data_IF_123556821654
#
_entry.id   IF_123556821654
#
_cell.length_a   1.000
_cell.length_b   1.000
_cell.length_c   1.000
_cell.angle_alpha   90.00
_cell.angle_beta   90.00
_cell.angle_gamma   90.00
#
_symmetry.space_group_name_H-M   'P 1'
#
loop_
_entity.id
_entity.type
_entity.pdbx_description
1 polymer ?
#
# COMPACT_ATOMS: atom_id res chain seq x y z
N UNK A 1 8.11 -24.06 -8.95
CA UNK A 1 8.25 -22.55 -9.43
C UNK A 1 8.00 -21.81 -8.17
N UNK A 2 8.44 -22.30 -7.00
CA UNK A 2 8.68 -21.52 -5.80
C UNK A 2 10.01 -20.45 -5.44
N UNK A 3 10.94 -21.21 -5.94
CA UNK A 3 12.18 -20.73 -5.24
C UNK A 3 12.55 -19.13 -5.76
N UNK A 4 12.72 -18.83 -6.78
CA UNK A 4 12.72 -17.76 -7.79
C UNK A 4 11.89 -16.26 -7.21
N UNK A 5 10.73 -16.54 -6.58
CA UNK A 5 9.66 -15.61 -6.35
C UNK A 5 9.77 -15.00 -5.24
N UNK A 6 10.64 -15.69 -4.10
CA UNK A 6 11.12 -15.64 -2.80
C UNK A 6 12.36 -14.56 -2.80
N UNK A 7 13.35 -14.83 -3.98
CA UNK A 7 14.43 -14.39 -3.65
C UNK A 7 14.44 -12.81 -4.60
N UNK A 8 13.86 -12.84 -5.83
CA UNK A 8 13.23 -11.32 -6.12
C UNK A 8 12.84 -10.30 -5.07
N UNK A 9 11.85 -10.67 -4.21
CA UNK A 9 11.44 -9.78 -3.17
C UNK A 9 12.44 -9.58 -2.20
N UNK A 10 13.49 -10.66 -1.84
CA UNK A 10 14.56 -10.40 -0.66
C UNK A 10 15.24 -9.03 -1.13
N UNK A 11 15.48 -9.04 -2.66
CA UNK A 11 16.73 -8.66 -2.90
C UNK A 11 16.34 -7.30 -3.54
N UNK A 12 14.73 -6.94 -3.66
CA UNK A 12 14.47 -5.63 -4.04
C UNK A 12 14.04 -4.85 -2.46
N UNK A 13 13.48 -6.08 -1.22
CA UNK A 13 13.68 -5.50 -0.02
C UNK A 13 14.71 -5.08 0.71
N UNK A 14 16.17 -5.38 0.43
CA UNK A 14 17.63 -4.92 0.74
C UNK A 14 18.30 -3.60 -0.24
N UNK A 15 17.55 -3.78 -1.76
CA UNK A 15 18.10 -2.56 -2.21
C UNK A 15 16.82 -1.49 -1.59
N UNK A 16 15.79 -1.54 -1.04
CA UNK A 16 15.21 -0.57 -0.52
C UNK A 16 15.81 0.12 0.68
N UNK A 17 15.94 -0.50 1.60
CA UNK A 17 16.72 -0.63 2.70
C UNK A 17 18.17 0.07 2.50
N UNK A 18 18.84 -0.37 1.64
CA UNK A 18 20.06 0.45 1.21
C UNK A 18 19.52 1.87 0.46
N UNK A 19 18.63 1.75 -0.20
CA UNK A 19 18.55 3.45 -0.81
C UNK A 19 18.28 4.51 1.15
N UNK A 20 16.99 3.70 1.68
CA UNK A 20 17.08 4.74 2.78
C UNK A 20 18.30 5.35 4.01
N UNK A 21 19.10 3.88 3.65
CA UNK A 21 20.08 4.22 4.78
C UNK A 21 20.93 5.52 4.25
N UNK A 22 21.19 5.12 2.16
CA UNK A 22 21.83 6.27 1.86
C UNK A 22 21.54 7.73 1.66
N UNK A 23 19.82 7.84 1.83
CA UNK A 23 19.10 8.76 1.32
C UNK A 23 19.32 9.88 2.88
N UNK A 24 19.24 9.18 4.06
CA UNK A 24 19.66 9.35 5.55
C UNK A 24 21.07 10.21 5.59
N UNK A 25 22.29 8.99 5.17
CA UNK A 25 23.27 9.64 5.33
C UNK A 25 23.79 10.71 4.23
N UNK A 26 22.93 10.77 2.98
CA UNK A 26 23.87 11.89 1.83
C UNK A 26 22.52 12.38 1.51
N UNK A 27 21.32 13.11 2.35
CA UNK A 27 20.44 13.70 1.94
C UNK A 27 20.95 15.04 0.17
N UNK A 28 21.73 15.43 0.40
CA UNK A 28 21.99 16.37 -0.56
C UNK A 28 22.50 15.64 -2.19
N UNK A 29 22.55 13.95 -1.93
CA UNK A 29 23.20 13.64 -3.28
C UNK A 29 22.14 12.74 -3.39
N UNK A 30 20.75 12.98 -3.74
CA UNK A 30 19.37 12.84 -4.64
C UNK A 30 19.79 13.45 -5.80
N UNK A 31 19.46 12.43 -7.30
CA UNK A 31 19.69 13.21 -8.21
C UNK A 31 18.37 12.82 -9.23
N UNK A 32 17.66 13.39 -10.39
CA UNK A 32 16.64 12.89 -10.57
C UNK A 32 16.81 12.30 -12.39
N UNK A 33 18.34 12.16 -12.36
CA UNK A 33 18.62 11.29 -13.39
C UNK A 33 19.94 10.63 -13.14
N UNK A 34 20.29 9.47 -13.83
CA UNK A 34 21.48 7.88 -13.57
C UNK A 34 22.86 9.11 -13.64
N UNK A 35 23.23 9.82 -14.71
CA UNK A 35 24.33 10.64 -14.39
C UNK A 35 24.76 11.07 -13.28
N UNK A 36 23.63 11.63 -11.98
CA UNK A 36 23.71 12.31 -10.94
C UNK A 36 24.33 13.91 -10.86
N UNK A 37 23.87 14.53 -12.68
CA UNK A 37 24.14 15.99 -12.51
C UNK A 37 23.06 16.40 -12.66
N UNK A 38 21.60 16.25 -12.49
CA UNK A 38 20.05 16.68 -12.45
C UNK A 38 19.66 16.80 -10.49
N UNK A 39 19.89 17.65 -9.62
CA UNK A 39 19.99 16.95 -8.06
C UNK A 39 18.16 17.35 -8.08
N UNK A 40 17.98 16.43 -6.99
CA UNK A 40 16.22 16.43 -6.77
C UNK A 40 16.06 17.82 -6.49
N UNK A 41 14.57 17.95 -7.25
CA UNK A 41 14.59 19.51 -7.31
C UNK A 41 13.88 20.12 -5.80
N UNK A 42 13.29 19.18 -4.67
CA UNK A 42 12.98 19.47 -3.28
C UNK A 42 13.69 19.05 -2.33
N UNK A 43 14.18 20.71 -2.00
CA UNK A 43 14.99 20.59 -0.30
C UNK A 43 13.90 19.95 0.45
N UNK A 44 14.38 19.46 1.21
CA UNK A 44 14.02 18.68 2.73
C UNK A 44 14.62 19.04 4.17
N UNK A 45 14.27 18.71 4.65
CA UNK A 45 14.76 18.02 6.11
C UNK A 45 14.75 16.91 6.46
N UNK A 46 16.25 15.77 6.38
CA UNK A 46 16.43 14.81 6.72
C UNK A 46 16.08 14.14 7.98
N UNK A 47 16.09 15.07 9.09
CA UNK A 47 16.06 14.83 10.42
C UNK A 47 14.52 14.66 10.51
N UNK A 48 13.61 15.62 10.38
CA UNK A 48 11.95 15.25 10.05
C UNK A 48 11.21 14.73 8.82
N UNK A 49 12.03 13.85 8.03
CA UNK A 49 11.31 13.54 6.64
C UNK A 49 11.20 11.89 7.15
N UNK A 50 10.15 11.75 7.20
CA UNK A 50 9.52 10.55 6.99
C UNK A 50 9.67 9.49 5.36
N UNK A 51 10.03 8.21 5.50
CA UNK A 51 11.07 7.52 4.05
C UNK A 51 10.05 6.23 4.12
N UNK A 52 8.81 6.10 3.44
CA UNK A 52 8.05 5.01 2.64
C UNK A 52 9.03 4.00 2.49
N UNK A 53 8.95 2.57 2.40
CA UNK A 53 9.39 1.54 1.43
C UNK A 53 8.82 0.87 0.94
N UNK A 54 8.53 0.65 -0.65
CA UNK A 54 7.43 0.28 -1.47
C UNK A 54 8.19 -0.43 -2.55
N UNK A 55 7.95 -1.72 -1.83
CA UNK A 55 8.16 -2.65 -3.27
C UNK A 55 6.98 -3.41 -3.89
N UNK A 56 7.56 -2.74 -5.67
CA UNK A 56 6.26 -3.41 -6.14
C UNK A 56 6.58 -4.74 -6.86
N UNK A 57 5.61 -6.22 -6.67
CA UNK A 57 5.70 -7.44 -7.77
C UNK A 57 4.39 -6.94 -8.92
N UNK A 58 5.52 -7.56 -9.73
CA UNK A 58 4.52 -7.36 -11.47
C UNK A 58 4.47 -8.50 -11.87
N UNK A 59 2.94 -8.61 -12.47
CA UNK A 59 2.88 -9.99 -12.95
C UNK A 59 2.23 -11.21 -12.50
N UNK A 60 1.81 -11.01 -11.22
CA UNK A 60 1.41 -11.73 -9.86
C UNK A 60 0.06 -11.88 -10.07
N UNK A 61 -0.63 -11.13 -10.90
CA UNK A 61 -2.35 -11.12 -10.57
C UNK A 61 -2.81 -13.00 -11.61
N UNK A 62 -2.47 -12.86 -12.66
CA UNK A 62 -2.70 -13.95 -13.07
C UNK A 62 -2.82 -15.63 -13.01
N UNK A 63 -0.98 -15.55 -12.19
CA UNK A 63 -0.54 -16.77 -11.73
C UNK A 63 -1.16 -17.14 -10.02
N UNK A 64 -1.28 -15.78 -9.18
CA UNK A 64 -1.72 -15.93 -8.04
C UNK A 64 -3.25 -16.67 -8.20
N UNK A 65 -4.34 -16.10 -8.89
CA UNK A 65 -6.12 -16.17 -9.45
C UNK A 65 -5.56 -18.02 -9.42
N UNK A 66 -4.58 -18.16 -10.57
CA UNK A 66 -4.46 -19.55 -11.04
C UNK A 66 -4.26 -20.69 -9.57
N UNK A 67 -3.46 -20.09 -8.98
CA UNK A 67 -2.92 -20.99 -7.55
C UNK A 67 -4.18 -21.11 -6.64
N UNK A 68 -4.59 -19.74 -5.96
CA UNK A 68 -5.57 -19.91 -5.44
C UNK A 68 -6.63 -20.78 -5.84
N UNK A 69 -6.77 -20.34 -7.05
CA UNK A 69 -8.32 -21.22 -7.90
C UNK A 69 -8.50 -22.47 -7.59
N UNK A 70 -6.94 -23.34 -7.41
CA UNK A 70 -6.94 -24.49 -7.04
C UNK A 70 -7.82 -24.72 -5.62
N UNK A 71 -7.51 -24.35 -5.15
CA UNK A 71 -8.17 -24.35 -3.59
C UNK A 71 -9.49 -23.88 -3.16
N UNK A 72 -10.64 -23.56 -4.07
CA UNK A 72 -11.64 -22.93 -3.82
C UNK A 72 -11.93 -21.79 -5.16
N UNK A 73 -13.09 -21.83 -5.85
CA UNK A 73 -13.75 -20.75 -6.85
C UNK A 73 -13.44 -19.73 -6.06
N UNK A 74 -13.01 -18.73 -6.85
CA UNK A 74 -13.45 -17.04 -6.30
C UNK A 74 -12.84 -16.40 -5.69
N UNK A 75 -11.33 -16.80 -5.23
CA UNK A 75 -10.13 -15.63 -5.07
C UNK A 75 -10.03 -14.62 -5.35
N UNK A 76 -10.17 -13.54 -5.36
CA UNK A 76 -9.76 -12.50 -5.45
C UNK A 76 -8.21 -11.61 -5.53
N UNK A 77 -7.74 -12.51 -4.07
CA UNK A 77 -6.42 -11.82 -3.50
C UNK A 77 -5.53 -12.24 -4.63
N UNK A 78 -4.82 -11.56 -4.87
CA UNK A 78 -3.07 -11.39 -5.25
C UNK A 78 -2.22 -11.38 -4.29
N UNK A 79 -2.26 -11.72 -3.54
CA UNK A 79 -1.37 -11.35 -2.72
C UNK A 79 -1.25 -11.42 -0.94
N UNK A 80 -1.04 -12.74 -0.38
CA UNK A 80 -1.57 -13.18 0.90
C UNK A 80 -0.87 -12.24 1.70
N UNK A 81 -1.06 -11.84 2.54
CA UNK A 81 0.04 -11.14 3.41
C UNK A 81 -0.02 -11.87 5.10
N UNK A 82 0.94 -12.50 5.45
CA UNK A 82 1.00 -13.23 6.73
C UNK A 82 2.05 -12.46 7.56
N UNK A 83 1.73 -12.31 8.68
CA UNK A 83 2.14 -11.68 9.94
C UNK A 83 2.47 -12.65 11.21
N UNK A 84 3.39 -12.16 12.03
CA UNK A 84 3.33 -12.58 13.68
C UNK A 84 2.42 -13.83 13.57
N UNK A 85 3.49 -15.04 13.75
CA UNK A 85 3.11 -16.44 14.03
C UNK A 85 2.72 -17.05 12.75
N UNK A 86 2.01 -16.46 12.23
CA UNK A 86 1.71 -17.12 10.24
C UNK A 86 2.76 -16.65 9.84
N UNK A 87 3.66 -16.42 10.03
CA UNK A 87 5.21 -15.81 8.88
C UNK A 87 5.66 -16.89 8.22
N UNK A 88 5.42 -18.62 9.03
CA UNK A 88 5.57 -19.88 8.40
C UNK A 88 4.99 -20.05 7.07
N UNK A 89 3.72 -19.55 6.80
CA UNK A 89 3.52 -19.34 5.39
C UNK A 89 3.69 -18.99 4.29
N UNK A 90 4.89 -17.84 4.68
CA UNK A 90 5.85 -17.57 3.40
C UNK A 90 6.22 -18.23 2.49
N UNK A 91 6.31 -19.13 2.82
CA UNK A 91 7.13 -20.86 2.12
C UNK A 91 6.23 -21.03 0.80
N UNK A 92 4.91 -20.87 0.99
CA UNK A 92 4.06 -20.73 0.11
C UNK A 92 3.90 -19.61 -0.90
N UNK A 93 3.64 -20.05 -2.64
CA UNK A 93 3.63 -19.22 -3.23
C UNK A 93 2.42 -18.14 -3.18
N UNK A 94 3.17 -16.64 -3.22
CA UNK A 94 1.92 -15.54 -3.43
C UNK A 94 1.52 -15.20 -1.57
N UNK A 95 2.81 -15.90 -0.95
CA UNK A 95 2.16 -15.66 0.55
C UNK A 95 3.51 -14.53 0.71
N UNK A 96 3.68 -13.25 1.61
CA UNK A 96 4.36 -12.25 1.68
C UNK A 96 4.39 -12.23 3.43
N UNK A 97 5.36 -11.51 4.06
CA UNK A 97 5.40 -11.00 5.53
C UNK A 97 6.14 -9.80 5.73
N UNK A 98 6.47 -9.72 7.10
CA UNK A 98 7.42 -8.70 7.18
C UNK A 98 8.93 -9.06 7.62
N UNK A 99 9.62 -9.14 6.36
CA UNK A 99 11.00 -9.52 6.56
C UNK A 99 11.97 -9.45 7.32
N UNK A 100 11.61 -7.98 8.25
CA UNK A 100 12.45 -7.66 8.92
C UNK A 100 12.15 -7.04 9.74
N UNK A 101 11.08 -7.70 10.97
CA UNK A 101 10.66 -6.88 11.62
C UNK A 101 11.27 -6.29 12.72
N UNK A 102 12.92 -6.85 12.56
CA UNK A 102 13.82 -6.03 13.84
C UNK A 102 14.42 -4.49 13.35
N UNK A 103 13.88 -4.24 12.00
CA UNK A 103 14.09 -2.77 11.24
C UNK A 103 13.07 -1.62 11.85
N UNK A 104 13.24 -0.40 12.23
CA UNK A 104 12.52 0.55 12.23
C UNK A 104 11.37 0.90 11.50
N UNK A 105 11.94 0.64 10.06
CA UNK A 105 11.34 1.45 8.46
C UNK A 105 10.68 -0.05 8.54
N UNK A 106 9.61 -0.36 7.67
CA UNK A 106 8.76 -0.72 7.35
C UNK A 106 8.33 -1.13 5.53
N UNK A 107 8.86 -2.02 5.00
CA UNK A 107 8.73 -2.50 3.32
C UNK A 107 7.59 -2.76 3.54
N UNK A 108 6.70 -1.77 2.38
CA UNK A 108 4.90 -1.96 2.18
C UNK A 108 5.01 -2.96 0.86
N UNK A 109 4.93 -4.53 0.81
CA UNK A 109 5.04 -5.31 -0.47
C UNK A 109 3.07 -4.98 -1.46
N UNK A 110 3.48 -4.63 -2.62
CA UNK A 110 2.03 -4.66 -3.03
C UNK A 110 2.53 -5.14 -4.26
N UNK A 111 1.44 -5.85 -5.31
CA UNK A 111 1.39 -6.24 -6.88
C UNK A 111 0.88 -4.78 -7.67
N UNK A 112 0.40 -5.32 -8.69
CA UNK A 112 0.09 -4.31 -9.77
C UNK A 112 -1.11 -3.92 -9.09
N UNK A 113 -2.01 -4.94 -9.12
CA UNK A 113 -3.81 -4.72 -8.36
C UNK A 113 -3.57 -4.14 -7.32
N UNK A 114 -3.19 -4.28 -6.18
CA UNK A 114 -3.35 -3.80 -5.30
C UNK A 114 -3.04 -2.53 -4.79
N UNK A 115 -1.65 -1.92 -5.75
CA UNK A 115 -1.46 -0.91 -5.49
C UNK A 115 -2.21 0.16 -6.35
N UNK A 116 -2.61 -0.02 -7.39
CA UNK A 116 -3.68 0.52 -8.19
C UNK A 116 -4.76 1.20 -7.44
N UNK A 117 -5.51 -0.45 -6.73
CA UNK A 117 -6.65 0.21 -6.20
C UNK A 117 -6.48 1.03 -4.84
N UNK A 118 -5.39 0.74 -4.30
CA UNK A 118 -4.89 1.51 -3.23
C UNK A 118 -5.00 3.67 -3.94
N UNK A 119 -4.26 2.77 -4.79
CA UNK A 119 -4.45 4.77 -5.32
C UNK A 119 -4.85 5.20 -6.24
N UNK A 120 -6.21 4.85 -6.73
CA UNK A 120 -7.35 5.05 -6.97
C UNK A 120 -8.62 5.47 -6.39
N UNK A 121 -8.37 4.77 -4.91
CA UNK A 121 -8.95 4.69 -3.90
C UNK A 121 -8.51 6.23 -2.90
N UNK A 122 -7.40 6.14 -2.59
CA UNK A 122 -6.60 7.37 -1.81
C UNK A 122 -6.54 7.96 -3.07
N UNK A 123 -6.88 9.56 -2.81
CA UNK A 123 -6.94 10.57 -3.68
C UNK A 123 -5.80 11.66 -3.79
N UNK A 124 -5.44 11.80 -2.29
CA UNK A 124 -4.03 12.61 -2.01
C UNK A 124 -2.79 11.50 -1.37
N UNK A 125 -1.56 12.10 -1.60
CA UNK A 125 -0.57 11.77 -0.79
C UNK A 125 -1.03 12.10 0.67
N UNK A 126 -1.42 12.37 1.07
CA UNK A 126 -1.53 12.30 2.06
C UNK A 126 -2.62 10.90 2.85
N UNK A 127 -3.53 10.86 2.30
CA UNK A 127 -4.68 9.34 2.41
C UNK A 127 -3.51 8.55 2.00
N UNK A 128 -2.85 8.22 1.19
CA UNK A 128 -1.95 7.41 0.87
C UNK A 128 -0.75 7.02 1.84
N UNK A 129 0.16 8.02 2.48
CA UNK A 129 0.88 7.56 3.46
C UNK A 129 0.04 7.40 4.98
N UNK A 130 -1.07 7.89 5.06
CA UNK A 130 -1.46 7.47 6.78
C UNK A 130 -2.39 6.11 6.67
N UNK A 131 -2.63 5.44 5.36
CA UNK A 131 -2.98 4.02 4.88
C UNK A 131 -1.90 3.14 5.29
N UNK A 132 -0.70 3.46 4.65
CA UNK A 132 1.00 2.37 4.84
C UNK A 132 0.93 2.52 6.62
N UNK A 133 0.59 4.02 6.85
CA UNK A 133 1.18 4.12 8.90
C UNK A 133 0.20 3.08 9.02
N UNK A 134 -1.34 3.45 8.89
CA UNK A 134 -2.03 2.58 9.63
C UNK A 134 -1.77 0.76 9.65
N UNK A 135 -1.45 0.68 8.12
CA UNK A 135 -1.26 -0.89 8.10
C UNK A 135 -0.05 -1.31 8.91
N UNK A 136 1.00 -0.21 8.60
CA UNK A 136 1.90 -0.80 9.29
C UNK A 136 1.78 -0.84 10.78
N UNK A 137 1.42 -0.04 11.39
CA UNK A 137 0.57 0.20 13.37
C UNK A 137 -0.16 -1.26 13.34
N UNK A 138 -0.85 -1.35 12.96
CA UNK A 138 -1.84 -2.93 12.83
C UNK A 138 -1.00 -4.33 12.95
N UNK A 139 -0.21 -4.24 11.83
CA UNK A 139 0.57 -5.37 11.94
C UNK A 139 1.93 -5.50 13.20
N UNK A 140 2.26 -4.42 13.59
CA UNK A 140 3.54 -4.69 14.19
C UNK A 140 3.29 -4.13 15.47
N UNK A 141 1.97 -3.64 15.46
CA UNK A 141 1.58 -3.71 17.10
C UNK A 141 0.56 -5.21 17.29
N UNK A 142 1.08 -6.22 16.73
CA UNK A 142 0.01 -7.57 16.38
C UNK A 142 -1.17 -8.04 16.61
N UNK A 143 -2.03 -6.49 15.99
CA UNK A 143 -3.44 -6.79 15.80
C UNK A 143 -3.93 -7.52 14.79
N UNK A 144 -3.32 -7.34 13.36
CA UNK A 144 -3.03 -7.91 12.37
C UNK A 144 -2.60 -9.35 12.45
N UNK A 145 -2.73 -10.57 11.84
CA UNK A 145 -1.76 -11.43 11.68
C UNK A 145 -1.76 -12.00 10.18
N UNK A 146 -3.11 -11.39 9.51
CA UNK A 146 -2.90 -12.08 8.31
C UNK A 146 -4.25 -10.92 7.59
N UNK A 147 -3.47 -10.99 6.15
CA UNK A 147 -4.56 -10.06 5.32
C UNK A 147 -4.40 -11.00 4.20
N UNK A 148 -6.01 -11.28 3.77
CA UNK A 148 -5.83 -12.51 2.64
C UNK A 148 -6.36 -11.75 0.73
N UNK A 149 -6.50 -10.22 1.30
CA UNK A 149 -5.98 -9.02 -0.02
C UNK A 149 -6.09 -8.02 0.46
N UNK A 150 -5.23 -6.99 -0.99
CA UNK A 150 -4.96 -5.58 -0.09
C UNK A 150 -6.21 -4.75 0.08
N UNK A 151 -7.51 -4.99 -1.01
CA UNK A 151 -8.37 -4.94 -1.37
C UNK A 151 -8.87 -4.80 0.27
N UNK A 152 -9.35 -5.86 0.93
CA UNK A 152 -9.83 -6.14 1.92
C UNK A 152 -9.40 -5.06 3.58
N UNK A 153 -7.76 -4.67 3.85
CA UNK A 153 -7.45 -4.00 4.63
C UNK A 153 -8.19 -2.41 4.10
N UNK A 154 -8.00 -2.37 2.72
CA UNK A 154 -8.40 -0.60 2.46
C UNK A 154 -9.65 -0.73 2.84
N UNK A 155 -10.75 -1.54 2.43
CA UNK A 155 -12.14 -1.57 3.06
C UNK A 155 -12.57 -1.15 4.06
N UNK A 156 -11.87 -1.68 5.24
CA UNK A 156 -11.83 -1.54 5.97
C UNK A 156 -10.60 -0.30 6.76
N UNK A 157 -10.24 0.11 6.25
CA UNK A 157 -9.62 1.49 6.12
C UNK A 157 -10.28 2.65 5.64
N UNK A 158 -10.77 2.22 4.64
CA UNK A 158 -11.71 3.58 4.22
C UNK A 158 -13.00 3.92 4.90
N UNK A 159 -13.99 2.95 5.53
CA UNK A 159 -14.76 2.64 6.21
C UNK A 159 -14.89 3.48 7.45
N UNK A 160 -13.02 3.01 8.26
CA UNK A 160 -13.39 3.53 9.68
C UNK A 160 -12.29 4.38 9.45
N UNK A 161 -10.93 4.80 8.87
CA UNK A 161 -10.28 5.89 9.15
C UNK A 161 -9.82 6.93 7.75
N UNK A 162 -10.24 6.36 6.71
CA UNK A 162 -10.49 7.11 5.37
C UNK A 162 -10.48 8.45 5.61
N UNK A 163 -11.18 9.26 4.34
CA UNK A 163 -11.11 10.76 4.40
C UNK A 163 -12.64 11.38 4.58
N UNK A 164 -13.37 10.15 4.54
CA UNK A 164 -14.66 10.90 5.00
C UNK A 164 -15.07 9.33 6.52
N UNK A 165 -14.40 9.17 7.07
CA UNK A 165 -14.39 8.59 7.99
C UNK A 165 -15.43 9.77 9.01
N UNK A 166 -16.15 9.40 9.89
CA UNK A 166 -16.78 9.75 10.39
C UNK A 166 -16.38 10.30 12.19
N UNK A 167 -15.06 9.87 12.15
CA UNK A 167 -14.16 10.09 13.57
C UNK A 167 -13.58 8.33 14.00
N UNK A 168 -14.46 7.14 13.88
CA UNK A 168 -13.76 6.02 14.48
C UNK A 168 -12.40 5.81 14.00
N UNK A 169 -11.22 6.48 14.99
CA UNK A 169 -10.23 6.78 15.24
C UNK A 169 -9.26 5.12 14.90
N UNK A 170 -10.09 3.76 15.27
CA UNK A 170 -9.88 2.50 14.98
C UNK A 170 -10.55 1.86 14.34
N UNK A 171 -10.24 0.92 13.09
CA UNK A 171 -10.60 -0.57 13.00
C UNK A 171 -10.73 -1.01 13.80
N UNK A 172 -12.25 -1.55 13.93
CA UNK A 172 -12.81 -2.50 15.14
C UNK A 172 -12.29 -3.88 14.65
N UNK A 173 -11.16 -3.71 14.61
CA UNK A 173 -10.38 -5.13 14.93
C UNK A 173 -10.26 -6.06 16.20
N UNK A 174 -11.39 -6.44 17.00
CA UNK A 174 -11.31 -6.55 18.57
C UNK A 174 -10.91 -7.59 19.11
N UNK A 175 -9.74 -8.73 18.36
CA UNK A 175 -8.95 -9.06 19.00
C UNK A 175 -7.18 -9.04 18.58
N UNK A 176 -6.57 -9.72 19.13
CA UNK A 176 -4.98 -9.56 18.64
C UNK A 176 -4.97 -10.77 17.65
N UNK A 177 -4.04 -10.35 16.50
CA UNK A 177 -3.98 -11.54 15.61
C UNK A 177 -5.32 -12.01 14.75
N UNK A 178 -6.13 -10.89 14.49
CA UNK A 178 -7.05 -10.83 13.84
C UNK A 178 -6.70 -11.09 12.11
N UNK A 179 -7.53 -12.22 11.21
CA UNK A 179 -7.51 -12.45 9.96
C UNK A 179 -8.37 -11.65 9.54
N UNK A 180 -8.19 -10.67 8.42
CA UNK A 180 -8.88 -10.06 7.86
C UNK A 180 -8.71 -11.00 6.44
N UNK A 181 -10.35 -11.66 5.85
CA UNK A 181 -10.68 -12.42 4.89
C UNK A 181 -11.52 -11.52 4.12
N UNK A 182 -11.54 -12.10 3.06
CA UNK A 182 -12.49 -11.61 2.19
C UNK A 182 -14.27 -11.45 2.27
N UNK A 183 -14.42 -10.29 1.48
CA UNK A 183 -15.58 -9.67 1.39
C UNK A 183 -16.06 -8.35 2.03
N UNK A 184 -14.93 -7.79 2.60
CA UNK A 184 -15.21 -6.79 3.20
C UNK A 184 -15.25 -5.23 1.81
N UNK A 185 -14.18 -6.01 1.52
CA UNK A 185 -14.21 -5.29 -0.01
C UNK A 185 -15.71 -4.76 -0.80
N UNK A 186 -16.17 -6.09 -1.21
CA UNK A 186 -17.23 -6.31 -1.80
C UNK A 186 -18.94 -5.46 -0.87
N UNK A 187 -18.27 -5.40 0.35
CA UNK A 187 -19.30 -4.92 1.58
C UNK A 187 -19.36 -3.34 1.15
N UNK A 188 -17.90 -3.01 1.10
CA UNK A 188 -17.55 -1.60 0.73
C UNK A 188 -17.79 -0.94 -0.31
N UNK A 189 -18.01 -2.10 -1.76
CA UNK A 189 -18.50 -1.40 -2.89
C UNK A 189 -19.91 -1.03 -2.80
N UNK A 190 -20.78 -1.96 -1.84
CA UNK A 190 -22.09 -1.85 -2.42
C UNK A 190 -22.87 -0.89 -1.06
N UNK A 191 -21.68 -0.27 0.10
CA UNK A 191 -22.28 0.53 0.84
C UNK A 191 -22.19 2.33 0.26
N UNK A 192 -23.18 2.93 0.73
CA UNK A 192 -23.55 4.40 0.41
C UNK A 192 -22.05 5.34 0.90
N UNK A 193 -21.12 4.93 1.85
CA UNK A 193 -19.86 5.62 1.66
C UNK A 193 -19.19 5.50 0.35
N UNK A 194 -19.50 4.49 -0.54
CA UNK A 194 -18.82 4.16 -1.59
C UNK A 194 -18.95 4.85 -2.59
N UNK A 195 -20.82 4.90 -2.92
CA UNK A 195 -21.60 6.06 -3.28
C UNK A 195 -21.13 7.65 -3.04
N UNK A 196 -20.91 7.90 -2.39
CA UNK A 196 -20.90 9.07 -1.90
C UNK A 196 -18.99 9.44 -2.00
N UNK A 197 -18.16 8.49 -2.06
CA UNK A 197 -16.68 8.98 -2.24
C UNK A 197 -16.61 9.35 -3.47
N UNK A 198 -17.38 8.47 -4.71
CA UNK A 198 -17.44 8.63 -5.72
C UNK A 198 -18.05 9.59 -6.17
N UNK A 199 -19.08 10.64 -5.80
CA UNK A 199 -19.76 11.49 -5.92
C UNK A 199 -18.50 12.64 -5.52
N UNK A 200 -18.02 12.47 -4.62
CA UNK A 200 -17.02 13.48 -3.96
C UNK A 200 -15.58 13.81 -5.35
N UNK A 201 -15.69 12.30 -5.55
CA UNK A 201 -14.10 12.69 -6.59
C UNK A 201 -14.78 12.71 -8.13
N UNK A 202 -15.77 12.61 -8.69
CA UNK A 202 -16.23 13.35 -10.04
C UNK A 202 -16.60 14.47 -9.70
N UNK A 203 -17.18 15.09 -8.59
CA UNK A 203 -16.73 16.67 -8.10
C UNK A 203 -15.31 17.32 -8.32
N UNK A 204 -14.17 16.43 -7.87
CA UNK A 204 -13.00 16.93 -7.42
C UNK A 204 -12.41 17.09 -8.73
N UNK A 205 -12.82 16.36 -9.56
CA UNK A 205 -12.14 15.94 -11.03
C UNK A 205 -12.71 16.88 -11.89
N UNK A 206 -13.41 17.17 -12.02
CA UNK A 206 -14.18 18.67 -12.46
C UNK A 206 -13.66 20.15 -12.18
N UNK A 207 -13.31 19.93 -11.15
CA UNK A 207 -13.03 21.19 -10.00
C UNK A 207 -11.24 21.27 -10.64
N UNK A 208 -10.81 20.14 -10.28
CA UNK A 208 -9.12 20.27 -11.38
C UNK A 208 -9.22 20.74 -12.38
N UNK A 209 -9.81 20.03 -13.49
CA UNK A 209 -9.88 20.58 -14.98
C UNK A 209 -10.20 21.79 -15.29
N UNK A 210 -11.56 22.17 -14.60
CA UNK A 210 -11.61 24.23 -14.28
C UNK A 210 -10.26 24.49 -14.15
N UNK A 211 -9.42 24.50 -13.14
CA UNK A 211 -8.16 24.68 -12.45
C UNK A 211 -7.05 24.93 -14.19
N UNK A 212 -7.17 23.72 -14.15
CA UNK A 212 -6.17 23.85 -15.41
C UNK A 212 -6.58 24.47 -16.73
N UNK A 213 -7.80 24.31 -16.99
CA UNK A 213 -8.40 25.32 -18.37
C UNK A 213 -8.23 26.73 -17.79
N UNK A 214 -8.74 27.51 -16.51
CA UNK A 214 -8.19 28.83 -16.03
C UNK A 214 -6.66 29.40 -16.01
N UNK A 215 -5.79 27.78 -15.72
CA UNK A 215 -3.95 28.41 -15.52
C UNK A 215 -3.59 28.50 -16.76
N UNK A 216 -3.68 27.69 -17.66
CA UNK A 216 -3.36 27.44 -19.42
C UNK A 216 -3.79 28.50 -19.96
N UNK A 217 -5.21 29.16 -19.55
CA UNK A 217 -5.83 30.62 -19.99
C UNK A 217 -5.43 32.07 -19.68
N UNK A 218 -4.75 31.99 -18.20
CA UNK A 218 -4.44 33.01 -18.08
C UNK A 218 -2.90 33.75 -17.95
N UNK A 219 -2.26 33.03 -18.86
CA UNK A 219 -0.86 32.72 -18.92
C UNK A 219 -0.88 33.89 -20.80
N UNK A 220 -1.84 34.48 -21.18
CA UNK A 220 -1.96 34.69 -22.88
C UNK A 220 -1.90 36.33 -22.25
#
# INVERSE_FOLDING_TARGET
MGAMEEKSIYNSIRQLYGAESFIRRYPKRIYVNKECSTPFPIEFNIETANIYLIAVTKNSVEPASEYFGQSGHGSSGTLVQCYNGLSVMQNKPFHISDYHPEKKSFVHIFDEHGLRLVMSELDTIHDFVSYLDAKQKYIRDGVVSCIVGEEEFLALYITHKGPMASGLDEIPLEEPNSIIIEGHWDSYQESFRKELLDAYKKVAKVGIILLIIFTTHTIC
#
